data_IF_255040713492
#
_entry.id   IF_255040713492
#
_cell.length_a   1.000
_cell.length_b   1.000
_cell.length_c   1.000
_cell.angle_alpha   90.00
_cell.angle_beta   90.00
_cell.angle_gamma   90.00
#
_symmetry.space_group_name_H-M   'P 1'
#
loop_
_entity.id
_entity.type
_entity.pdbx_description
1 polymer ?
#
# COMPACT_ATOMS: atom_id res chain seq x y z
N UNK A 1 -20.48 0.43 21.94
CA UNK A 1 -19.38 1.00 21.99
C UNK A 1 -18.54 0.99 21.15
N UNK A 2 -18.24 1.95 20.97
CA UNK A 2 -17.02 1.81 19.30
C UNK A 2 -15.67 2.15 20.32
N UNK A 3 -15.12 0.83 20.09
CA UNK A 3 -13.79 0.75 20.54
C UNK A 3 -12.53 1.58 19.86
N UNK A 4 -12.18 2.44 20.04
CA UNK A 4 -11.10 3.48 20.16
C UNK A 4 -9.96 2.92 18.94
N UNK A 5 -10.08 2.87 17.99
CA UNK A 5 -9.40 2.66 17.39
C UNK A 5 -7.67 3.07 17.84
N UNK A 6 -6.90 2.41 18.01
CA UNK A 6 -5.87 3.21 18.54
C UNK A 6 -4.83 4.66 18.03
N UNK A 7 -5.09 5.60 19.50
CA UNK A 7 -4.53 6.64 18.91
C UNK A 7 -2.81 6.95 18.60
N UNK A 8 -2.90 6.71 16.93
CA UNK A 8 -1.21 6.64 16.70
C UNK A 8 -1.32 7.81 15.52
N UNK A 9 -0.42 8.61 15.71
CA UNK A 9 -0.44 9.80 14.90
C UNK A 9 0.06 9.72 13.50
N UNK A 10 -0.88 10.21 12.39
CA UNK A 10 -0.15 10.33 11.30
C UNK A 10 0.34 11.58 10.94
N UNK A 11 1.34 11.60 11.11
CA UNK A 11 2.27 13.34 9.99
C UNK A 11 1.16 13.82 8.76
N UNK A 12 0.58 14.96 9.46
CA UNK A 12 -0.22 15.79 8.28
C UNK A 12 -0.40 15.59 7.03
N UNK A 13 0.96 15.46 6.31
CA UNK A 13 1.61 15.68 4.96
C UNK A 13 1.45 14.05 4.83
N UNK A 14 0.68 12.95 5.60
CA UNK A 14 0.80 11.70 5.00
C UNK A 14 -1.21 11.58 5.50
N UNK A 15 -1.91 12.41 6.04
CA UNK A 15 -2.75 12.37 6.60
C UNK A 15 -3.86 11.81 5.44
N UNK A 16 -3.70 12.27 3.85
CA UNK A 16 -4.87 12.19 2.77
C UNK A 16 -4.53 10.73 2.22
N UNK A 17 -3.42 9.70 2.83
CA UNK A 17 -3.72 8.57 2.33
C UNK A 17 -5.04 7.91 3.14
N UNK A 18 -5.56 8.52 4.28
CA UNK A 18 -6.65 8.16 5.22
C UNK A 18 -8.34 9.19 4.61
N UNK A 19 -7.68 10.24 4.12
CA UNK A 19 -8.61 11.20 3.65
C UNK A 19 -9.21 11.05 1.93
N UNK A 20 -10.89 10.66 1.85
CA UNK A 20 -11.36 10.81 0.37
C UNK A 20 -10.69 10.18 -0.84
N UNK A 21 -11.61 9.84 -1.72
CA UNK A 21 -10.71 8.34 -2.75
C UNK A 21 -10.22 9.56 -3.68
N UNK A 22 -9.29 8.74 -3.94
CA UNK A 22 -8.01 9.43 -4.99
C UNK A 22 -7.49 7.91 -5.91
N UNK A 23 -7.22 8.39 -7.36
CA UNK A 23 -7.10 6.86 -7.74
C UNK A 23 -5.12 6.54 -7.42
N UNK A 24 -4.52 7.79 -6.76
CA UNK A 24 -3.42 7.01 -6.77
C UNK A 24 -3.06 7.90 -5.39
N UNK A 25 -2.39 7.55 -4.71
CA UNK A 25 -1.86 8.31 -3.25
C UNK A 25 -0.11 7.85 -3.29
N UNK A 26 0.53 8.71 -3.48
CA UNK A 26 1.75 8.90 -3.28
C UNK A 26 2.49 9.48 -2.79
N UNK A 27 3.49 8.94 -1.79
CA UNK A 27 4.64 9.38 -0.59
C UNK A 27 6.25 8.88 -1.32
N UNK A 28 6.65 10.25 -1.79
CA UNK A 28 8.65 10.17 -2.16
C UNK A 28 8.87 10.86 -0.85
N UNK A 29 10.51 10.35 -0.93
CA UNK A 29 11.50 11.08 -0.48
C UNK A 29 12.88 10.23 0.07
N UNK A 30 13.13 11.08 0.59
CA UNK A 30 14.15 10.26 1.68
C UNK A 30 14.19 9.46 2.25
N UNK A 31 15.33 8.57 2.47
CA UNK A 31 15.17 7.33 3.72
C UNK A 31 14.86 7.87 5.26
N UNK A 32 13.85 6.67 6.36
CA UNK A 32 13.76 7.28 7.11
C UNK A 32 12.75 8.34 7.88
N UNK A 33 12.00 8.80 6.56
CA UNK A 33 11.19 10.04 6.38
C UNK A 33 9.88 8.82 7.36
N UNK A 34 9.16 7.54 7.49
CA UNK A 34 8.80 7.13 8.36
C UNK A 34 7.65 6.77 7.04
N UNK A 35 7.74 6.96 5.40
CA UNK A 35 6.62 6.51 4.24
C UNK A 35 5.98 5.19 5.23
N UNK A 36 6.92 4.39 4.95
CA UNK A 36 6.09 2.60 4.71
C UNK A 36 5.22 2.42 5.97
N UNK A 37 6.32 3.09 7.00
CA UNK A 37 5.64 3.19 8.55
C UNK A 37 4.05 3.54 8.37
N UNK A 38 3.79 4.65 8.18
CA UNK A 38 2.64 5.41 8.11
C UNK A 38 1.55 4.93 6.93
N UNK A 39 1.93 4.58 6.07
CA UNK A 39 1.44 3.80 5.14
C UNK A 39 0.88 2.42 6.02
N UNK A 40 1.59 1.67 6.02
CA UNK A 40 1.29 0.56 6.66
C UNK A 40 0.23 0.67 7.62
N UNK A 41 0.37 1.57 8.87
CA UNK A 41 -0.52 2.11 9.68
C UNK A 41 -2.38 2.33 9.48
N UNK A 42 -2.00 3.44 8.57
CA UNK A 42 -3.32 3.42 7.57
C UNK A 42 -4.12 2.66 7.49
N UNK A 43 -3.08 1.49 6.47
CA UNK A 43 -3.89 0.60 5.69
C UNK A 43 -4.41 -0.37 6.86
N UNK A 44 -3.46 -0.54 8.04
CA UNK A 44 -4.23 -1.40 9.16
C UNK A 44 -5.37 -1.34 9.80
N UNK A 45 -5.41 -0.06 10.18
CA UNK A 45 -6.58 0.92 10.77
C UNK A 45 -7.81 0.84 9.84
N UNK A 46 -7.53 1.13 8.31
CA UNK A 46 -8.48 1.22 7.27
C UNK A 46 -9.18 -0.33 7.21
N UNK A 47 -8.38 -1.29 7.36
CA UNK A 47 -8.46 -3.05 7.02
C UNK A 47 -9.45 -3.49 8.53
N UNK A 48 -8.98 -2.76 9.75
CA UNK A 48 -9.74 -3.15 11.03
C UNK A 48 -11.25 -2.29 11.44
N UNK A 49 -11.39 -1.29 10.15
CA UNK A 49 -12.63 -0.59 10.64
C UNK A 49 -13.54 -0.95 9.42
N UNK A 50 -12.85 -1.60 8.38
CA UNK A 50 -13.97 -1.93 6.79
C UNK A 50 -13.54 -3.21 6.48
N UNK A 51 -13.91 -4.24 5.42
CA UNK A 51 -13.83 -5.06 5.02
C UNK A 51 -12.69 -4.67 3.85
N UNK A 52 -11.59 -4.81 3.43
CA UNK A 52 -10.94 -4.11 2.53
C UNK A 52 -9.47 -5.38 1.85
N UNK A 53 -9.90 -5.20 0.74
CA UNK A 53 -9.31 -6.38 0.72
C UNK A 53 -7.65 -5.66 -0.15
N UNK A 54 -6.60 -6.02 0.08
CA UNK A 54 -4.98 -5.32 0.17
C UNK A 54 -3.88 -5.76 -0.27
N UNK A 55 -3.62 -5.92 -1.81
CA UNK A 55 -2.15 -6.12 -2.57
C UNK A 55 -1.29 -5.35 -1.88
N UNK A 56 -0.49 -5.56 -1.12
CA UNK A 56 1.34 -5.08 -0.82
C UNK A 56 1.80 -5.61 -2.15
N UNK A 57 2.56 -4.90 -2.88
CA UNK A 57 3.49 -5.49 -4.15
C UNK A 57 4.74 -4.75 -4.03
N UNK A 58 5.54 -4.96 -4.54
CA UNK A 58 7.30 -4.63 -5.07
C UNK A 58 7.61 -5.34 -6.51
N UNK A 59 8.12 -4.43 -7.32
CA UNK A 59 8.95 -5.08 -8.37
C UNK A 59 9.36 -6.73 -8.54
N UNK A 60 10.34 -7.38 -7.65
CA UNK A 60 10.29 -8.56 -7.00
C UNK A 60 10.26 -8.92 -5.94
N UNK A 61 9.71 -10.05 -6.20
CA UNK A 61 8.48 -10.75 -4.70
C UNK A 61 9.98 -11.16 -3.36
N UNK A 62 11.10 -11.60 -4.11
CA UNK A 62 11.95 -12.42 -2.47
C UNK A 62 12.17 -11.10 -1.58
N UNK A 63 12.06 -10.13 -1.52
CA UNK A 63 12.33 -8.83 -0.79
C UNK A 63 10.57 -8.15 0.09
N UNK A 64 9.58 -8.64 -0.47
CA UNK A 64 8.31 -8.43 -0.22
C UNK A 64 8.04 -8.89 1.14
N UNK A 65 8.24 -10.22 1.26
CA UNK A 65 7.85 -10.71 2.61
C UNK A 65 8.56 -10.39 3.88
N UNK A 66 9.90 -10.53 3.21
CA UNK A 66 11.18 -9.99 4.69
C UNK A 66 10.97 -8.27 5.46
N UNK A 67 10.24 -8.04 4.51
CA UNK A 67 10.23 -6.53 5.02
C UNK A 67 8.52 -5.68 4.91
N UNK A 68 7.92 -5.81 4.18
CA UNK A 68 6.31 -5.50 3.81
C UNK A 68 5.64 -5.71 5.14
N UNK A 69 5.38 -7.64 5.14
CA UNK A 69 4.79 -8.27 5.82
C UNK A 69 5.40 -8.48 7.35
N UNK A 70 6.77 -7.99 7.79
CA UNK A 70 7.19 -8.13 8.67
C UNK A 70 7.02 -6.73 9.56
N UNK A 71 6.53 -5.61 9.08
CA UNK A 71 6.41 -4.59 8.97
C UNK A 71 4.93 -4.26 9.33
N UNK A 72 4.20 -4.99 8.79
CA UNK A 72 2.59 -5.11 9.12
C UNK A 72 2.48 -5.61 10.13
N UNK A 73 3.39 -6.76 10.78
CA UNK A 73 3.24 -7.79 11.91
C UNK A 73 3.87 -6.69 12.70
N UNK A 74 4.60 -6.23 12.89
CA UNK A 74 5.25 -4.82 13.95
C UNK A 74 4.48 -3.87 14.43
N UNK A 75 3.85 -3.57 12.84
CA UNK A 75 2.50 -2.17 13.18
C UNK A 75 1.51 -2.87 14.23
N UNK A 76 0.83 -4.27 13.67
CA UNK A 76 -0.56 -4.69 14.56
C UNK A 76 -0.32 -4.80 16.03
N UNK A 77 1.07 -5.08 16.17
CA UNK A 77 1.54 -5.42 17.65
C UNK A 77 1.42 -4.10 18.31
N UNK A 78 2.30 -2.97 17.87
CA UNK A 78 2.61 -1.75 18.39
C UNK A 78 1.41 -0.79 18.17
N UNK A 79 0.30 -1.31 17.72
CA UNK A 79 -1.40 -0.34 17.66
C UNK A 79 -2.04 -1.42 18.13
N UNK A 80 -1.49 -1.95 19.00
CA UNK A 80 -2.65 -3.06 19.87
C UNK A 80 -3.94 -3.48 18.88
N UNK A 81 -3.79 -4.42 17.85
CA UNK A 81 -4.45 -4.86 16.77
C UNK A 81 -4.68 -6.58 16.81
N UNK A 82 -3.68 -6.70 17.37
CA UNK A 82 -3.54 -8.48 17.61
C UNK A 82 -5.04 -9.00 17.72
N UNK A 83 -6.43 -8.33 18.37
CA UNK A 83 -7.02 -9.10 18.45
C UNK A 83 -8.01 -9.29 16.94
N UNK A 84 -7.72 -8.21 16.08
CA UNK A 84 -8.28 -7.32 14.99
C UNK A 84 -7.90 -8.08 13.65
N UNK A 85 -6.70 -8.80 13.57
CA UNK A 85 -6.26 -9.65 12.65
C UNK A 85 -5.52 -11.28 13.23
N UNK A 86 -5.72 -12.17 11.96
CA UNK A 86 -4.77 -12.92 11.99
C UNK A 86 -3.61 -13.04 11.14
N UNK A 87 -2.55 -13.38 11.61
CA UNK A 87 -1.21 -13.16 10.59
C UNK A 87 -0.89 -14.35 10.38
N UNK A 88 -0.81 -14.86 9.37
CA UNK A 88 0.62 -16.39 8.73
C UNK A 88 1.65 -15.64 8.16
N UNK A 89 2.29 -16.59 7.73
CA UNK A 89 3.31 -16.14 6.81
C UNK A 89 2.96 -16.02 5.58
N UNK A 90 1.96 -15.75 5.26
CA UNK A 90 1.57 -15.71 4.02
C UNK A 90 0.82 -14.75 3.39
N UNK A 91 -0.36 -14.20 4.35
CA UNK A 91 -1.13 -12.81 4.37
C UNK A 91 -1.58 -12.70 5.67
N UNK A 92 -3.03 -11.83 5.88
CA UNK A 92 -3.14 -11.02 7.08
C UNK A 92 -4.30 -11.04 6.86
N UNK A 93 -5.23 -11.43 7.71
CA UNK A 93 -6.75 -11.84 7.73
C UNK A 93 -7.61 -11.45 8.50
N UNK A 94 -8.55 -10.06 8.50
CA UNK A 94 -9.46 -9.68 9.78
C UNK A 94 -10.22 -10.88 10.35
N UNK A 95 -10.20 -10.73 11.56
CA UNK A 95 -10.80 -11.80 12.63
C UNK A 95 -12.69 -11.67 12.62
N UNK A 96 -12.55 -10.48 12.57
CA UNK A 96 -14.25 -9.77 12.43
C UNK A 96 -14.63 -9.24 11.29
N UNK A 97 -13.98 -9.00 10.24
CA UNK A 97 -14.32 -8.82 8.84
C UNK A 97 -13.79 -9.35 8.10
N UNK A 98 -14.06 -9.28 6.65
CA UNK A 98 -13.25 -10.18 5.90
C UNK A 98 -12.35 -9.44 4.77
N UNK A 99 -11.85 -8.54 6.03
CA UNK A 99 -10.20 -8.16 5.58
C UNK A 99 -9.27 -9.06 4.92
N UNK A 100 -8.46 -8.91 3.63
CA UNK A 100 -7.07 -9.98 3.41
C UNK A 100 -6.40 -8.83 3.17
N UNK A 101 -4.93 -9.08 3.31
CA UNK A 101 -3.81 -8.39 3.21
C UNK A 101 -2.73 -9.54 2.48
N UNK A 102 -2.61 -9.54 1.05
CA UNK A 102 -1.22 -10.24 0.42
C UNK A 102 -0.42 -10.20 0.08
N UNK A 103 0.11 -10.42 -0.72
CA UNK A 103 1.88 -10.15 -0.90
C UNK A 103 1.62 -10.79 -2.22
N UNK A 104 2.38 -9.83 -3.24
CA UNK A 104 3.38 -10.26 -4.67
C UNK A 104 4.46 -9.04 -5.03
N UNK A 105 4.40 -10.04 -5.72
CA UNK A 105 6.18 -9.61 -6.85
C UNK A 105 5.04 -8.92 -8.16
N UNK A 106 5.15 -8.17 -8.84
CA UNK A 106 4.75 -7.73 -10.17
C UNK A 106 5.26 -8.11 -11.46
N UNK A 107 6.79 -7.91 -11.32
CA UNK A 107 7.19 -8.91 -12.52
C UNK A 107 6.89 -9.72 -13.25
N UNK A 108 6.67 -10.58 -12.90
CA UNK A 108 6.45 -11.94 -12.95
C UNK A 108 4.74 -12.71 -12.68
N UNK A 109 4.20 -11.91 -11.96
CA UNK A 109 3.18 -12.20 -11.53
C UNK A 109 1.80 -11.35 -11.81
N UNK A 110 1.99 -10.30 -12.44
CA UNK A 110 0.66 -9.50 -12.47
C UNK A 110 -0.46 -9.81 -13.54
N UNK A 111 -0.24 -10.94 -14.42
CA UNK A 111 -0.78 -11.70 -15.25
C UNK A 111 -1.78 -12.63 -14.82
N UNK A 112 -0.92 -13.27 -13.80
CA UNK A 112 -1.43 -14.19 -12.58
C UNK A 112 -2.74 -13.68 -10.78
N UNK A 113 -2.62 -12.75 -11.48
CA UNK A 113 -3.40 -11.74 -9.88
C UNK A 113 -4.61 -12.50 -9.86
N UNK A 114 -5.17 -13.84 -9.89
CA UNK A 114 -6.73 -13.81 -9.42
C UNK A 114 -6.81 -13.41 -8.06
N UNK A 115 -8.52 -12.71 -8.36
CA UNK A 115 -9.44 -11.35 -7.67
C UNK A 115 -8.33 -10.30 -7.77
N UNK A 116 -7.61 -9.66 -8.47
CA UNK A 116 -7.50 -8.55 -9.18
C UNK A 116 -8.81 -7.59 -8.57
N UNK A 117 -9.43 -7.85 -9.08
CA UNK A 117 -11.03 -7.25 -9.56
C UNK A 117 -11.67 -7.08 -8.49
N UNK A 118 -11.24 -7.44 -7.43
CA UNK A 118 -11.75 -7.45 -5.90
C UNK A 118 -10.67 -6.35 -5.28
N UNK A 119 -9.75 -5.75 -5.67
CA UNK A 119 -8.60 -5.15 -4.74
C UNK A 119 -8.94 -3.96 -4.53
N UNK A 120 -9.53 -3.41 -3.31
CA UNK A 120 -9.63 -2.30 -2.55
C UNK A 120 -8.46 -1.43 -2.94
N UNK A 121 -7.24 -1.87 -2.86
CA UNK A 121 -6.09 -1.04 -2.16
C UNK A 121 -4.64 -1.75 -2.61
N UNK A 122 -3.65 -1.22 -3.84
CA UNK A 122 -2.69 -1.96 -3.90
C UNK A 122 -1.51 -1.45 -3.07
N UNK A 123 -0.77 -1.65 -2.57
CA UNK A 123 -0.11 -0.36 -2.20
C UNK A 123 1.87 -1.17 -2.12
N UNK A 124 1.92 -0.22 -3.60
CA UNK A 124 3.71 -0.78 -4.13
C UNK A 124 4.52 -0.16 -3.32
N UNK A 125 5.22 -0.65 -2.29
CA UNK A 125 6.36 -0.02 -2.13
C UNK A 125 7.98 -0.59 -2.59
N UNK A 126 8.55 0.40 -2.09
CA UNK A 126 10.19 0.80 -3.25
C UNK A 126 9.38 1.02 -4.60
N UNK A 127 8.59 1.84 -4.71
CA UNK A 127 7.74 1.70 -6.59
C UNK A 127 9.12 2.36 -6.95
N UNK A 128 10.21 3.01 -6.83
CA UNK A 128 11.26 3.62 -7.73
C UNK A 128 11.67 2.18 -8.17
N UNK A 129 11.77 1.27 -7.94
CA UNK A 129 11.79 0.38 -8.92
C UNK A 129 11.16 -0.58 -10.49
N UNK A 130 9.91 -0.27 -10.31
CA UNK A 130 8.88 -0.31 -11.12
C UNK A 130 8.98 0.07 -12.43
N UNK A 131 9.19 -0.91 -13.17
CA UNK A 131 9.21 -0.41 -14.73
C UNK A 131 7.96 -0.27 -15.19
N UNK A 132 8.16 0.63 -16.42
CA UNK A 132 7.15 1.36 -17.24
C UNK A 132 6.08 0.25 -17.67
N UNK A 133 6.69 -1.05 -18.15
CA UNK A 133 5.81 -1.88 -18.48
C UNK A 133 4.81 -2.62 -17.48
N UNK A 134 5.54 -2.62 -16.07
CA UNK A 134 4.76 -3.39 -14.99
C UNK A 134 3.49 -1.89 -14.68
N UNK A 135 3.96 -0.98 -14.92
CA UNK A 135 2.75 0.15 -14.84
C UNK A 135 2.05 0.24 -15.39
N UNK A 136 2.37 -0.24 -16.68
CA UNK A 136 1.07 -0.27 -17.69
C UNK A 136 0.32 -1.46 -17.82
N UNK A 137 1.20 -2.70 -17.31
CA UNK A 137 0.27 -3.80 -17.00
C UNK A 137 -1.04 -3.43 -15.08
N UNK A 138 0.04 -3.22 -14.18
CA UNK A 138 -0.54 -3.05 -13.04
C UNK A 138 -1.87 -2.14 -12.98
N UNK A 139 -1.80 -0.82 -13.63
CA UNK A 139 -3.02 -0.04 -13.46
C UNK A 139 -4.29 -0.35 -14.01
N UNK A 140 -4.43 -0.95 -15.38
CA UNK A 140 -5.73 -1.70 -15.82
C UNK A 140 -6.09 -3.24 -14.91
N UNK A 141 -4.62 -3.48 -14.18
CA UNK A 141 -5.06 -4.94 -13.46
C UNK A 141 -5.85 -4.30 -12.19
N UNK A 142 -5.74 -3.51 -11.08
CA UNK A 142 -6.21 -2.99 -10.28
C UNK A 142 -7.54 -2.16 -10.84
N UNK A 143 -8.97 -2.40 -10.89
CA UNK A 143 -9.97 -2.04 -11.86
C UNK A 143 -11.21 -1.99 -10.63
N UNK A 144 -11.34 -2.65 -9.29
CA UNK A 144 -12.29 -2.54 -8.73
C UNK A 144 -13.40 -1.27 -8.29
N UNK A 145 -14.07 -0.77 -9.03
CA UNK A 145 -14.41 1.03 -8.63
C UNK A 145 -14.14 1.22 -7.30
N UNK A 146 -13.77 2.49 -7.61
CA UNK A 146 -13.14 3.66 -6.36
C UNK A 146 -11.88 2.73 -5.68
N UNK A 147 -11.11 2.00 -6.12
CA UNK A 147 -10.01 1.16 -6.00
C UNK A 147 -8.73 2.15 -5.97
N UNK A 148 -7.75 1.94 -5.12
CA UNK A 148 -6.71 2.98 -5.10
C UNK A 148 -5.27 2.12 -5.83
N UNK A 149 -4.27 2.77 -6.03
CA UNK A 149 -3.00 2.31 -5.96
C UNK A 149 -2.10 3.32 -5.13
N UNK A 150 -1.60 2.95 -4.11
CA UNK A 150 -0.38 3.50 -3.41
C UNK A 150 1.16 3.20 -3.25
N UNK A 151 1.50 4.49 -3.13
CA UNK A 151 3.05 4.36 -3.95
C UNK A 151 3.51 4.63 -2.56
N UNK A 152 4.95 4.14 -2.59
CA UNK A 152 6.42 4.83 -1.35
C UNK A 152 7.58 4.55 -2.33
N UNK A 153 8.40 5.77 -2.12
CA UNK A 153 9.36 5.43 -2.75
C UNK A 153 10.31 6.89 -2.68
N UNK A 154 12.29 6.12 -2.68
CA UNK A 154 13.03 6.65 -2.44
C UNK A 154 13.35 7.29 -3.78
N UNK A 155 13.31 8.52 -4.35
CA UNK A 155 13.74 8.86 -5.99
C UNK A 155 15.38 8.65 -5.64
N UNK A 156 15.69 7.75 -6.53
CA UNK A 156 16.76 7.84 -7.12
C UNK A 156 17.07 7.97 -8.40
N UNK A 157 16.06 7.97 -9.28
CA UNK A 157 16.89 8.96 -10.50
C UNK A 157 15.41 9.69 -11.27
N UNK A 158 15.75 10.89 -11.40
CA UNK A 158 14.53 11.54 -12.30
C UNK A 158 14.02 10.50 -13.48
N UNK A 159 14.87 10.44 -13.96
CA UNK A 159 14.28 9.28 -15.22
C UNK A 159 13.46 7.94 -14.27
N UNK A 160 13.32 7.54 -13.52
CA UNK A 160 12.89 6.29 -13.27
C UNK A 160 11.61 5.97 -13.71
N UNK A 161 10.89 5.56 -14.33
CA UNK A 161 9.08 5.14 -14.73
C UNK A 161 8.62 6.21 -13.48
N UNK A 162 8.66 5.68 -12.28
CA UNK A 162 7.70 6.06 -11.08
C UNK A 162 7.83 7.49 -11.06
N UNK A 163 9.14 8.29 -11.28
CA UNK A 163 9.18 9.62 -10.74
C UNK A 163 8.64 10.15 -11.71
N UNK A 164 8.71 10.13 -13.34
CA UNK A 164 8.05 10.85 -14.16
C UNK A 164 6.76 10.48 -14.20
N UNK A 165 6.20 9.62 -13.94
CA UNK A 165 4.55 9.08 -14.08
C UNK A 165 3.80 10.34 -12.44
N UNK A 166 4.31 10.27 -11.72
CA UNK A 166 3.63 10.68 -10.24
C UNK A 166 4.50 12.12 -10.10
N UNK A 167 5.37 11.83 -9.97
CA UNK A 167 5.98 13.62 -9.92
C UNK A 167 6.19 14.86 -11.07
N UNK A 168 7.08 14.38 -11.67
CA UNK A 168 6.87 14.91 -13.76
C UNK A 168 5.28 15.31 -13.86
N UNK A 169 4.93 14.09 -14.33
CA UNK A 169 3.55 14.32 -14.47
C UNK A 169 2.70 13.52 -14.27
N UNK A 170 2.12 13.82 -13.16
CA UNK A 170 0.96 12.87 -12.12
C UNK A 170 -0.19 12.43 -13.03
N UNK A 171 -0.64 11.67 -13.09
CA UNK A 171 -1.85 11.57 -13.66
C UNK A 171 -3.13 11.81 -13.11
N UNK A 172 -4.41 11.79 -14.21
CA UNK A 172 -5.26 12.64 -12.97
C UNK A 172 -5.86 12.04 -12.29
N UNK A 173 -6.95 12.86 -10.86
CA UNK A 173 -7.41 11.80 -9.51
C UNK A 173 -5.56 11.21 -9.01
N UNK A 174 -4.89 12.44 -8.70
CA UNK A 174 -3.45 11.92 -8.01
C UNK A 174 -3.37 12.24 -6.69
N UNK A 175 -3.14 12.16 -5.55
CA UNK A 175 -2.43 12.90 -4.25
C UNK A 175 -0.76 12.37 -4.25
N UNK A 176 -0.12 13.15 -4.43
CA UNK A 176 1.50 13.05 -4.32
C UNK A 176 2.11 14.00 -3.67
N UNK A 177 2.68 13.45 -2.23
CA UNK A 177 3.42 14.59 -1.67
C UNK A 177 5.08 14.12 -1.08
N UNK A 178 5.91 14.88 -0.94
CA UNK A 178 7.31 14.92 -0.87
C UNK A 178 7.02 14.81 0.76
N UNK A 179 7.99 13.73 1.33
CA UNK A 179 8.18 13.53 2.49
C UNK A 179 9.85 13.96 3.18
#
# INVERSE_FOLDING_TARGET
MSEVVSDFEVPERMAFFAEGPARYKVAYGGRGGGKSRNIARILLATAAERSTRVLCAREIQDSIKESVHELLSNQIKAMRLASKFHVTDQYIEGTRNDSYIFFSGLKHKIDGLKSAEEIDICWVEEADTVSESTWRKLTPTIRKPGSEIWGSFNPTLVSSPTYQRFVVKPPANSKVVKV
#
